data_IF_057177259675
#
_entry.id   IF_057177259675
#
_cell.length_a   1.000
_cell.length_b   1.000
_cell.length_c   1.000
_cell.angle_alpha   90.00
_cell.angle_beta   90.00
_cell.angle_gamma   90.00
#
_symmetry.space_group_name_H-M   'P 1'
#
loop_
_entity.id
_entity.type
_entity.pdbx_description
1 polymer ?
#
# COMPACT_ATOMS: atom_id res chain seq x y z
N UNK A 1 -44.46 42.02 -87.10
CA UNK A 1 -45.94 41.99 -86.13
C UNK A 1 -45.82 43.26 -85.50
N UNK A 2 -46.76 44.00 -85.83
CA UNK A 2 -46.92 45.38 -85.01
C UNK A 2 -46.82 45.54 -83.82
N UNK A 3 -45.84 46.26 -82.92
CA UNK A 3 -45.89 46.10 -81.31
C UNK A 3 -47.02 46.73 -80.81
N UNK A 4 -47.17 46.46 -79.59
CA UNK A 4 -48.57 46.97 -78.78
C UNK A 4 -48.43 47.50 -77.59
N UNK A 5 -48.79 49.08 -77.20
CA UNK A 5 -48.45 48.94 -75.90
C UNK A 5 -49.03 48.34 -75.08
N UNK A 6 -48.33 48.28 -73.66
CA UNK A 6 -48.68 47.11 -72.58
C UNK A 6 -50.07 48.02 -71.74
N UNK A 7 -50.57 48.90 -71.36
CA UNK A 7 -51.25 49.46 -71.37
C UNK A 7 -52.68 49.92 -71.54
N UNK A 8 -52.72 50.39 -73.02
CA UNK A 8 -53.58 50.27 -73.60
C UNK A 8 -53.89 49.30 -74.94
N UNK A 9 -52.89 48.36 -75.02
CA UNK A 9 -53.35 47.35 -75.94
C UNK A 9 -53.51 47.86 -77.20
N UNK A 10 -53.29 48.93 -77.58
CA UNK A 10 -53.38 49.56 -78.86
C UNK A 10 -51.84 49.28 -79.83
N UNK A 11 -52.00 49.46 -81.55
CA UNK A 11 -50.87 49.07 -81.87
C UNK A 11 -49.97 50.44 -81.85
N UNK A 12 -48.94 50.23 -81.67
CA UNK A 12 -47.97 51.56 -81.34
C UNK A 12 -47.32 51.97 -82.95
N UNK A 13 -47.84 52.72 -84.22
CA UNK A 13 -47.64 53.26 -85.58
C UNK A 13 -46.66 54.17 -85.62
N UNK A 14 -46.14 54.20 -86.52
CA UNK A 14 -45.22 54.99 -87.16
C UNK A 14 -45.41 56.78 -86.80
N UNK A 15 -44.50 57.70 -85.88
CA UNK A 15 -45.33 58.76 -86.04
C UNK A 15 -45.65 58.96 -84.39
N UNK A 16 -45.92 57.82 -83.52
CA UNK A 16 -46.79 58.40 -82.15
C UNK A 16 -45.01 57.97 -81.28
N UNK A 17 -44.98 58.91 -80.43
CA UNK A 17 -44.15 58.53 -79.23
C UNK A 17 -44.02 57.60 -77.94
N UNK A 18 -43.10 56.97 -77.98
CA UNK A 18 -43.10 55.32 -76.94
C UNK A 18 -41.53 55.17 -76.36
N UNK A 19 -41.76 54.53 -74.93
CA UNK A 19 -41.04 54.75 -74.32
C UNK A 19 -40.94 52.92 -73.98
N UNK A 20 -39.88 52.37 -73.82
CA UNK A 20 -39.67 50.96 -73.50
C UNK A 20 -39.29 50.58 -72.13
N UNK A 21 -39.85 50.05 -71.32
CA UNK A 21 -39.62 50.10 -69.94
C UNK A 21 -37.52 49.02 -69.75
N UNK A 22 -37.29 49.54 -69.33
CA UNK A 22 -35.65 48.59 -68.63
C UNK A 22 -35.69 47.37 -68.10
N UNK A 23 -36.26 47.58 -67.21
CA UNK A 23 -36.54 45.79 -66.48
C UNK A 23 -37.49 44.64 -67.30
N UNK A 24 -38.84 45.34 -68.10
CA UNK A 24 -39.59 44.15 -68.58
C UNK A 24 -40.06 44.12 -69.43
N UNK A 25 -38.96 44.94 -71.02
CA UNK A 25 -38.88 45.20 -71.73
C UNK A 25 -40.08 45.48 -72.76
N UNK A 26 -41.19 45.82 -72.06
CA UNK A 26 -42.30 46.12 -72.15
C UNK A 26 -43.13 47.66 -72.65
N UNK A 27 -43.19 48.34 -74.09
CA UNK A 27 -43.42 49.18 -74.68
C UNK A 27 -45.08 49.83 -74.83
N UNK A 28 -44.51 51.46 -74.05
CA UNK A 28 -45.92 52.10 -74.09
C UNK A 28 -45.52 53.40 -74.63
N UNK A 29 -46.97 53.82 -74.55
CA UNK A 29 -47.27 55.15 -75.56
C UNK A 29 -46.77 55.80 -74.58
N UNK A 30 -45.95 57.39 -74.87
CA UNK A 30 -45.76 58.48 -74.05
C UNK A 30 -46.63 59.02 -73.54
N UNK A 31 -47.44 59.59 -73.76
CA UNK A 31 -49.13 59.71 -73.42
C UNK A 31 -49.45 58.92 -72.84
N UNK A 32 -49.73 57.45 -72.30
CA UNK A 32 -50.16 56.21 -71.56
C UNK A 32 -49.41 56.47 -70.37
N UNK A 33 -48.41 56.90 -70.39
CA UNK A 33 -47.85 56.50 -68.95
C UNK A 33 -47.18 58.17 -68.35
N UNK A 34 -47.82 59.26 -69.05
CA UNK A 34 -47.42 60.42 -68.21
C UNK A 34 -46.10 61.20 -68.78
N UNK A 35 -45.52 60.41 -69.56
CA UNK A 35 -44.02 60.73 -70.28
C UNK A 35 -44.09 61.71 -71.20
N UNK A 36 -43.38 63.46 -71.38
CA UNK A 36 -43.62 64.30 -72.65
C UNK A 36 -42.86 63.80 -73.38
N UNK A 37 -42.65 64.52 -74.43
CA UNK A 37 -42.23 64.75 -75.25
C UNK A 37 -40.31 64.61 -75.39
N UNK A 38 -39.84 65.02 -74.69
CA UNK A 38 -38.60 65.52 -74.24
C UNK A 38 -37.84 64.53 -73.44
N UNK A 39 -38.88 63.60 -72.58
CA UNK A 39 -38.02 62.74 -71.73
C UNK A 39 -38.06 61.57 -72.68
N UNK A 40 -38.92 61.27 -73.95
CA UNK A 40 -38.67 60.14 -74.88
C UNK A 40 -37.44 60.17 -75.26
N UNK A 41 -37.14 61.46 -75.83
CA UNK A 41 -36.09 61.79 -76.54
C UNK A 41 -34.57 61.31 -75.77
N UNK A 42 -34.74 62.03 -74.61
CA UNK A 42 -33.24 61.66 -73.62
C UNK A 42 -33.22 60.36 -73.78
N UNK A 43 -34.49 59.28 -73.17
CA UNK A 43 -34.47 57.62 -73.56
C UNK A 43 -34.22 57.31 -74.20
N UNK A 44 -33.90 57.75 -75.55
CA UNK A 44 -33.52 57.20 -77.35
C UNK A 44 -32.02 57.85 -77.46
N UNK A 45 -31.88 58.89 -76.77
CA UNK A 45 -30.30 59.29 -77.43
C UNK A 45 -29.28 59.28 -76.05
N UNK A 46 -29.87 58.67 -75.17
CA UNK A 46 -28.68 58.88 -74.11
C UNK A 46 -28.90 57.27 -73.64
N UNK A 47 -27.68 56.53 -74.36
CA UNK A 47 -27.40 55.26 -73.61
C UNK A 47 -27.01 54.70 -72.40
N UNK A 48 -26.98 55.95 -71.32
CA UNK A 48 -26.98 55.82 -69.84
C UNK A 48 -28.18 56.13 -69.18
N UNK A 49 -29.39 56.15 -69.71
CA UNK A 49 -30.79 56.77 -69.24
C UNK A 49 -31.51 55.82 -69.15
N UNK A 50 -31.95 55.12 -68.22
CA UNK A 50 -32.79 53.64 -67.77
C UNK A 50 -34.31 54.40 -67.82
N UNK A 51 -35.50 54.09 -68.44
CA UNK A 51 -36.51 54.59 -68.12
C UNK A 51 -37.63 52.99 -67.31
N UNK A 52 -38.01 52.76 -66.03
CA UNK A 52 -38.86 51.99 -65.74
C UNK A 52 -40.16 52.49 -65.31
N UNK A 53 -41.12 51.48 -65.99
CA UNK A 53 -42.86 51.57 -65.48
C UNK A 53 -43.07 51.40 -64.90
N UNK A 54 -44.08 51.89 -64.18
CA UNK A 54 -44.76 52.47 -62.66
C UNK A 54 -44.88 50.50 -62.30
N UNK A 55 -45.35 49.63 -63.02
CA UNK A 55 -45.26 47.82 -62.59
C UNK A 55 -44.21 47.74 -62.22
N UNK A 56 -42.91 48.06 -62.81
CA UNK A 56 -41.34 47.52 -62.33
C UNK A 56 -40.87 48.49 -61.45
N UNK A 57 -41.50 49.11 -61.49
CA UNK A 57 -40.98 50.70 -59.99
C UNK A 57 -41.77 49.97 -59.29
N UNK A 58 -42.73 49.50 -58.48
CA UNK A 58 -43.75 48.97 -57.61
C UNK A 58 -42.58 47.30 -57.31
N UNK A 59 -42.30 46.79 -58.08
CA UNK A 59 -42.11 46.20 -57.20
C UNK A 59 -40.60 45.78 -56.58
N UNK A 60 -40.21 46.81 -56.64
CA UNK A 60 -39.26 47.48 -55.64
C UNK A 60 -39.80 47.83 -54.14
N UNK A 61 -41.42 47.39 -54.26
CA UNK A 61 -41.39 47.26 -52.73
C UNK A 61 -40.96 45.69 -51.84
N UNK A 62 -40.51 44.99 -52.77
CA UNK A 62 -39.89 43.67 -52.04
C UNK A 62 -38.62 44.19 -50.87
N UNK A 63 -37.89 45.41 -51.79
CA UNK A 63 -36.94 45.63 -50.76
C UNK A 63 -37.66 45.95 -49.29
N UNK A 64 -38.51 47.33 -49.07
CA UNK A 64 -39.40 47.09 -48.18
C UNK A 64 -39.58 46.48 -47.54
N UNK A 65 -40.12 45.38 -47.54
CA UNK A 65 -40.75 44.30 -46.87
C UNK A 65 -39.25 43.63 -46.43
N UNK A 66 -38.28 43.19 -47.22
CA UNK A 66 -36.94 42.91 -46.47
C UNK A 66 -36.65 43.90 -45.84
N UNK A 67 -36.31 45.02 -45.28
CA UNK A 67 -35.83 46.05 -44.59
C UNK A 67 -36.86 45.64 -42.88
N UNK A 68 -38.09 45.93 -43.52
CA UNK A 68 -39.09 45.48 -42.05
C UNK A 68 -38.46 45.03 -41.75
N UNK A 69 -38.32 43.51 -42.20
CA UNK A 69 -38.02 41.87 -41.72
C UNK A 69 -36.48 42.18 -40.96
N UNK A 70 -35.49 43.05 -41.66
CA UNK A 70 -34.25 43.04 -41.07
C UNK A 70 -34.23 43.83 -39.68
N UNK A 71 -35.26 44.68 -39.99
CA UNK A 71 -35.75 45.72 -38.66
C UNK A 71 -35.93 44.58 -37.51
N UNK A 72 -37.33 44.06 -37.58
CA UNK A 72 -38.04 43.49 -36.90
C UNK A 72 -36.87 42.27 -36.10
N UNK A 73 -35.91 41.34 -37.05
CA UNK A 73 -34.76 40.73 -36.65
C UNK A 73 -33.52 41.45 -35.67
N UNK A 74 -33.31 42.86 -35.90
CA UNK A 74 -32.08 43.60 -35.02
C UNK A 74 -32.97 43.98 -33.91
N UNK A 75 -34.35 44.13 -33.92
CA UNK A 75 -34.87 44.54 -32.46
C UNK A 75 -35.11 43.43 -31.72
N UNK A 76 -35.59 41.82 -32.15
CA UNK A 76 -35.40 41.10 -31.59
C UNK A 76 -33.80 40.15 -31.17
N UNK A 77 -32.99 40.51 -31.85
CA UNK A 77 -31.30 40.67 -31.40
C UNK A 77 -31.30 41.54 -30.57
N UNK A 78 -31.13 42.78 -30.58
CA UNK A 78 -31.33 43.55 -29.35
C UNK A 78 -31.74 43.06 -28.36
N UNK A 79 -33.29 42.56 -28.22
CA UNK A 79 -33.68 42.27 -26.88
C UNK A 79 -33.36 40.59 -26.52
N UNK A 80 -32.37 39.93 -26.82
CA UNK A 80 -31.41 38.75 -27.08
C UNK A 80 -30.06 39.15 -26.26
N UNK A 81 -29.95 40.32 -26.40
CA UNK A 81 -28.02 40.96 -26.15
C UNK A 81 -28.79 41.55 -24.79
N UNK A 82 -29.84 42.42 -24.16
CA UNK A 82 -30.14 43.11 -23.22
C UNK A 82 -30.40 41.50 -22.60
N UNK A 83 -30.79 40.53 -22.48
CA UNK A 83 -31.27 39.28 -21.83
C UNK A 83 -30.03 38.92 -21.06
N UNK A 84 -29.01 38.63 -22.12
CA UNK A 84 -27.78 38.08 -21.74
C UNK A 84 -26.99 38.93 -20.74
N UNK A 85 -27.06 40.02 -21.05
CA UNK A 85 -26.24 41.38 -19.98
C UNK A 85 -26.98 41.14 -19.05
N UNK A 86 -28.35 41.02 -18.77
CA UNK A 86 -28.88 40.85 -17.56
C UNK A 86 -28.32 39.51 -16.77
N UNK A 87 -28.43 38.37 -17.50
CA UNK A 87 -27.80 37.27 -16.99
C UNK A 87 -26.15 37.12 -16.63
N UNK A 88 -25.44 38.15 -16.96
CA UNK A 88 -24.32 38.36 -16.88
C UNK A 88 -24.19 39.17 -15.86
N UNK A 89 -25.07 40.04 -16.10
CA UNK A 89 -24.51 40.61 -14.47
C UNK A 89 -25.30 39.90 -12.90
N UNK A 90 -26.34 39.43 -13.08
CA UNK A 90 -26.55 38.36 -12.13
C UNK A 90 -25.42 37.04 -12.07
N UNK A 91 -24.99 36.23 -12.96
CA UNK A 91 -23.52 35.75 -12.59
C UNK A 91 -22.60 36.41 -11.82
N UNK A 92 -22.09 37.32 -12.63
CA UNK A 92 -20.89 37.81 -11.65
C UNK A 92 -21.49 38.42 -10.23
N UNK A 93 -22.52 38.56 -9.91
CA UNK A 93 -23.31 38.58 -8.40
C UNK A 93 -22.53 37.06 -7.68
N UNK A 94 -23.14 36.00 -8.25
CA UNK A 94 -23.18 35.18 -7.61
C UNK A 94 -21.66 34.70 -7.40
N UNK A 95 -20.83 35.11 -8.53
CA UNK A 95 -19.31 34.60 -8.30
C UNK A 95 -18.47 35.53 -7.18
N UNK A 96 -19.17 36.59 -7.07
CA UNK A 96 -19.10 37.91 -5.56
C UNK A 96 -19.20 36.48 -4.29
N UNK A 97 -20.55 36.63 -4.34
CA UNK A 97 -21.03 35.94 -3.00
C UNK A 97 -19.79 34.41 -3.16
N UNK A 98 -19.66 33.63 -3.87
CA UNK A 98 -18.54 32.70 -3.72
C UNK A 98 -17.74 32.86 -3.05
N UNK A 99 -17.10 34.02 -3.80
CA UNK A 99 -15.33 34.82 -3.57
C UNK A 99 -15.70 35.23 -1.83
N UNK A 100 -16.59 35.27 -1.57
CA UNK A 100 -16.68 35.97 -0.05
C UNK A 100 -16.57 35.16 0.60
N UNK A 101 -17.31 33.74 0.47
CA UNK A 101 -17.48 32.50 1.13
C UNK A 101 -15.97 32.20 1.70
N UNK A 102 -14.83 31.92 0.50
CA UNK A 102 -13.98 31.27 -0.01
C UNK A 102 -13.35 31.83 1.49
N UNK A 103 -12.98 33.55 1.34
CA UNK A 103 -12.28 34.32 1.95
C UNK A 103 -12.40 34.09 3.68
N UNK A 104 -13.83 33.58 3.84
CA UNK A 104 -14.54 33.54 4.95
C UNK A 104 -13.76 32.18 5.60
N UNK A 105 -13.76 31.44 4.83
CA UNK A 105 -13.45 29.86 4.85
C UNK A 105 -12.06 29.49 5.25
N UNK A 106 -11.13 30.57 4.18
CA UNK A 106 -9.90 30.42 4.54
C UNK A 106 -9.31 31.05 6.33
N UNK A 107 -10.40 32.28 6.50
CA UNK A 107 -10.64 32.76 7.53
C UNK A 107 -10.41 32.10 8.65
N UNK A 108 -11.02 31.04 8.37
CA UNK A 108 -11.82 29.74 10.03
C UNK A 108 -10.61 28.68 9.47
N UNK A 109 -9.93 28.69 8.28
CA UNK A 109 -8.41 27.58 8.17
C UNK A 109 -7.46 27.57 9.15
N UNK A 110 -7.37 29.47 9.11
CA UNK A 110 -6.11 29.87 9.94
C UNK A 110 -6.17 29.84 11.37
N UNK A 111 -7.81 30.07 12.13
CA UNK A 111 -7.96 29.89 13.58
C UNK A 111 -7.82 27.66 13.55
N UNK A 112 -7.59 26.95 12.57
CA UNK A 112 -7.62 25.55 12.99
C UNK A 112 -6.34 25.06 13.28
N UNK A 113 -5.26 26.09 12.95
CA UNK A 113 -3.92 25.60 13.39
C UNK A 113 -3.22 25.97 14.95
N UNK A 114 -3.88 27.15 15.44
CA UNK A 114 -3.97 26.83 16.92
C UNK A 114 -3.70 26.34 17.70
N UNK A 115 -4.90 25.30 17.88
CA UNK A 115 -4.73 24.64 18.80
C UNK A 115 -3.53 23.30 18.90
N UNK A 116 -3.16 22.96 17.96
CA UNK A 116 -2.21 22.26 17.79
C UNK A 116 -0.44 22.95 18.72
N UNK A 117 -0.67 23.83 18.97
CA UNK A 117 0.46 24.89 19.89
C UNK A 117 -0.08 23.89 21.19
N UNK A 118 -1.18 24.11 21.37
CA UNK A 118 -1.55 24.01 23.10
C UNK A 118 -1.33 22.88 23.49
N UNK A 119 -1.92 21.77 22.25
CA UNK A 119 -1.73 20.33 22.79
C UNK A 119 -0.56 19.76 22.60
N UNK A 120 0.31 20.29 22.09
CA UNK A 120 1.96 20.16 22.24
C UNK A 120 2.82 20.54 23.23
N UNK A 121 2.63 21.67 24.48
CA UNK A 121 2.85 22.12 25.28
C UNK A 121 2.14 21.28 26.53
N UNK A 122 1.08 20.62 26.27
CA UNK A 122 0.33 19.57 27.33
C UNK A 122 0.75 18.85 27.31
N UNK A 123 1.14 18.04 26.25
CA UNK A 123 2.01 16.46 25.61
C UNK A 123 3.38 16.56 26.24
N UNK A 124 4.01 17.94 26.20
CA UNK A 124 5.37 18.02 26.75
C UNK A 124 5.54 18.04 28.40
N UNK A 125 4.51 18.80 28.72
CA UNK A 125 4.29 18.44 30.66
C UNK A 125 4.00 17.49 31.09
N UNK A 126 3.18 16.82 30.38
CA UNK A 126 2.79 15.31 30.68
C UNK A 126 3.63 14.29 30.59
N UNK A 127 4.55 14.39 29.67
CA UNK A 127 5.67 13.63 29.53
C UNK A 127 7.11 14.16 30.53
N UNK A 128 7.29 14.99 31.31
CA UNK A 128 7.62 15.69 32.36
C UNK A 128 7.08 15.02 33.32
N UNK A 129 6.21 15.21 33.90
CA UNK A 129 5.31 14.62 35.28
C UNK A 129 5.73 12.92 34.75
N UNK A 130 5.11 12.35 34.04
CA UNK A 130 5.49 10.82 33.99
C UNK A 130 7.13 10.61 34.37
N UNK A 131 8.12 11.22 33.73
CA UNK A 131 9.45 11.06 33.68
C UNK A 131 10.05 11.14 34.99
N UNK A 132 9.22 11.99 36.21
CA UNK A 132 9.35 12.37 37.21
C UNK A 132 9.04 11.14 38.51
N UNK A 133 7.67 11.11 38.16
CA UNK A 133 6.90 9.78 39.01
C UNK A 133 7.72 8.17 38.62
N UNK A 134 7.82 8.12 37.27
CA UNK A 134 8.64 6.90 37.10
C UNK A 134 10.13 6.65 37.40
N UNK A 135 10.60 7.60 37.85
CA UNK A 135 11.94 7.89 38.11
C UNK A 135 12.30 7.42 39.98
N UNK A 136 11.16 8.08 40.43
CA UNK A 136 10.67 7.76 41.78
C UNK A 136 10.24 6.25 42.27
N UNK A 137 9.22 5.96 41.58
CA UNK A 137 8.46 4.66 42.11
C UNK A 137 9.43 3.56 41.74
N UNK A 138 10.39 3.50 40.46
CA UNK A 138 11.63 2.68 39.94
C UNK A 138 12.70 2.71 41.13
N UNK A 139 12.87 3.78 41.83
CA UNK A 139 13.76 3.80 42.81
C UNK A 139 13.71 3.10 44.04
N UNK A 140 12.25 3.07 44.31
CA UNK A 140 12.06 2.72 45.85
C UNK A 140 11.68 1.09 46.08
N UNK A 141 11.45 0.85 44.62
CA UNK A 141 10.49 -0.75 44.56
C UNK A 141 12.33 -1.56 44.44
N UNK A 142 13.36 -1.07 43.77
CA UNK A 142 14.34 -1.70 43.08
C UNK A 142 15.60 -1.51 44.49
N UNK A 143 14.89 -0.38 45.38
CA UNK A 143 15.93 -0.77 47.04
C UNK A 143 15.27 -1.81 47.97
N UNK A 144 13.68 -1.63 48.04
CA UNK A 144 13.24 -2.65 48.77
C UNK A 144 13.51 -4.36 48.37
N UNK A 145 13.20 -4.25 46.84
CA UNK A 145 13.86 -6.04 46.27
C UNK A 145 15.33 -5.96 46.58
N UNK A 146 16.59 -5.37 46.67
CA UNK A 146 17.24 -5.28 46.74
C UNK A 146 17.68 -6.06 48.37
N UNK A 147 17.04 -5.41 49.20
CA UNK A 147 17.23 -5.29 50.92
C UNK A 147 16.72 -7.06 50.90
N UNK A 148 15.51 -7.04 50.45
CA UNK A 148 15.06 -8.49 50.53
C UNK A 148 16.28 -9.57 50.18
N UNK A 149 16.46 -9.40 48.67
CA UNK A 149 17.57 -10.51 48.52
C UNK A 149 18.42 -10.53 49.07
N UNK A 150 19.05 -9.76 49.44
CA UNK A 150 20.62 -9.99 50.20
C UNK A 150 20.20 -10.38 52.14
N UNK A 151 19.16 -10.16 52.50
CA UNK A 151 18.44 -11.04 53.78
C UNK A 151 18.45 -12.59 53.32
N UNK A 152 17.67 -12.83 51.98
CA UNK A 152 17.40 -14.35 51.88
C UNK A 152 18.69 -15.01 51.47
N UNK A 153 19.79 -14.34 50.50
CA UNK A 153 21.34 -14.40 50.31
C UNK A 153 21.71 -15.11 51.47
N UNK A 154 22.14 -14.23 52.83
CA UNK A 154 22.60 -14.63 54.04
C UNK A 154 21.83 -15.81 54.91
N UNK A 155 20.46 -15.89 54.53
CA UNK A 155 19.90 -17.22 55.10
C UNK A 155 20.31 -17.79 54.25
N UNK A 156 20.58 -18.54 53.10
CA UNK A 156 21.08 -19.33 52.28
C UNK A 156 21.86 -19.76 52.56
N UNK A 157 23.40 -18.74 52.70
CA UNK A 157 24.65 -19.25 53.01
C UNK A 157 24.50 -20.00 54.77
N UNK A 158 23.47 -19.45 55.47
CA UNK A 158 23.36 -19.90 56.93
C UNK A 158 23.25 -21.79 56.73
N UNK A 159 22.21 -21.75 55.87
CA UNK A 159 21.36 -23.12 55.93
C UNK A 159 22.84 -24.05 54.74
N UNK A 160 23.43 -23.84 53.84
CA UNK A 160 24.47 -24.11 53.89
C UNK A 160 25.46 -24.77 54.36
N UNK A 161 25.57 -23.69 55.27
CA UNK A 161 26.62 -24.32 56.16
C UNK A 161 26.43 -25.78 57.02
N UNK A 162 24.84 -25.70 57.72
CA UNK A 162 24.20 -26.76 58.25
C UNK A 162 24.16 -27.90 57.35
N UNK A 163 23.58 -27.57 56.25
CA UNK A 163 23.74 -28.90 55.21
C UNK A 163 24.85 -29.43 54.69
N UNK A 164 25.91 -29.00 55.07
CA UNK A 164 27.18 -29.50 54.35
C UNK A 164 27.86 -30.61 55.25
N UNK A 165 26.56 -30.66 56.62
CA UNK A 165 27.37 -31.48 57.66
C UNK A 165 26.46 -33.12 57.26
N UNK A 166 25.69 -32.84 56.37
CA UNK A 166 24.93 -34.50 55.82
C UNK A 166 25.15 -34.81 54.68
N UNK A 167 25.12 -36.75 54.19
CA UNK A 167 25.49 -37.02 53.27
C UNK A 167 24.86 -37.69 52.87
N UNK A 168 24.03 -38.41 51.69
CA UNK A 168 23.83 -39.48 51.54
C UNK A 168 24.15 -39.91 50.07
N UNK A 169 24.88 -41.43 49.97
CA UNK A 169 25.55 -41.42 48.66
C UNK A 169 24.70 -42.69 47.76
N UNK A 170 25.09 -42.32 46.70
CA UNK A 170 25.07 -43.59 45.61
C UNK A 170 24.11 -42.88 44.25
N UNK A 171 24.68 -42.73 43.27
CA UNK A 171 25.26 -44.06 42.50
C UNK A 171 26.24 -43.67 41.39
N UNK A 172 27.61 -42.60 41.29
CA UNK A 172 28.66 -42.54 40.27
C UNK A 172 29.55 -42.50 40.87
N UNK A 173 30.48 -42.85 39.75
CA UNK A 173 32.32 -43.05 40.42
C UNK A 173 32.46 -41.50 40.63
N UNK A 174 33.43 -41.10 41.87
CA UNK A 174 33.56 -40.16 42.01
C UNK A 174 34.42 -39.19 41.15
N UNK A 175 34.90 -39.56 40.02
CA UNK A 175 35.36 -38.91 38.72
C UNK A 175 34.43 -38.75 38.03
N UNK A 176 33.53 -39.25 37.89
CA UNK A 176 32.44 -39.42 36.69
C UNK A 176 31.37 -37.93 37.94
N UNK A 177 31.29 -37.86 38.56
CA UNK A 177 30.82 -36.71 39.84
C UNK A 177 31.72 -35.60 39.50
N UNK A 178 32.55 -35.68 39.48
CA UNK A 178 34.06 -34.44 39.46
C UNK A 178 33.38 -34.11 38.18
N UNK A 179 33.48 -34.90 36.78
CA UNK A 179 33.38 -34.26 35.48
C UNK A 179 31.83 -33.54 35.68
N UNK A 180 31.09 -34.57 35.96
CA UNK A 180 29.82 -33.78 35.67
C UNK A 180 29.21 -32.70 36.28
N UNK A 181 29.58 -32.59 37.99
CA UNK A 181 29.74 -31.30 38.70
C UNK A 181 30.63 -30.21 38.49
N UNK A 182 31.92 -30.23 37.43
CA UNK A 182 32.42 -29.40 36.63
C UNK A 182 31.67 -28.47 35.74
N UNK A 183 30.81 -29.65 34.48
CA UNK A 183 30.20 -29.65 33.61
C UNK A 183 29.43 -28.70 33.89
N UNK A 184 28.56 -29.62 34.93
CA UNK A 184 27.00 -28.57 35.35
C UNK A 184 27.18 -27.24 35.86
N UNK A 185 28.61 -26.78 36.63
CA UNK A 185 28.98 -25.58 37.29
C UNK A 185 28.87 -24.56 36.31
N UNK A 186 30.03 -25.02 35.22
CA UNK A 186 30.20 -24.05 34.37
C UNK A 186 29.03 -24.07 33.45
N UNK A 187 28.21 -24.75 32.88
CA UNK A 187 26.77 -24.41 32.64
C UNK A 187 25.87 -23.34 33.06
N UNK A 188 26.18 -23.77 34.47
CA UNK A 188 25.15 -23.08 35.52
C UNK A 188 25.69 -21.38 35.47
N UNK A 189 27.05 -21.55 35.63
CA UNK A 189 27.92 -20.02 35.73
C UNK A 189 27.56 -19.25 35.01
N UNK A 190 27.49 -19.72 33.56
CA UNK A 190 27.23 -19.04 31.77
C UNK A 190 25.70 -18.81 31.86
N UNK A 191 24.96 -19.72 32.47
CA UNK A 191 23.28 -19.28 32.34
C UNK A 191 23.24 -18.41 33.29
N UNK A 192 23.67 -18.02 34.68
CA UNK A 192 23.22 -17.12 35.10
C UNK A 192 23.50 -15.92 34.67
N UNK A 193 24.43 -16.06 33.99
CA UNK A 193 25.03 -14.22 32.94
C UNK A 193 24.35 -14.32 32.10
N UNK A 194 23.22 -14.73 31.71
CA UNK A 194 22.47 -14.44 30.00
C UNK A 194 21.04 -14.15 30.84
N UNK A 195 20.73 -13.21 30.38
CA UNK A 195 19.21 -12.23 30.94
C UNK A 195 18.51 -12.23 29.45
N UNK A 196 17.91 -13.23 29.03
CA UNK A 196 17.08 -13.24 27.66
C UNK A 196 18.12 -14.05 26.95
N UNK A 197 17.20 -15.40 26.21
CA UNK A 197 17.81 -16.15 25.23
C UNK A 197 17.38 -17.85 25.01
N UNK A 198 17.84 -18.19 24.00
CA UNK A 198 17.57 -19.61 23.98
C UNK A 198 18.22 -20.37 24.71
N UNK A 199 17.43 -21.59 25.45
CA UNK A 199 18.03 -22.87 25.83
C UNK A 199 17.53 -23.79 25.02
N UNK A 200 19.21 -24.58 24.72
CA UNK A 200 18.73 -25.61 24.14
C UNK A 200 18.98 -26.90 24.42
N UNK A 201 18.18 -27.73 24.39
CA UNK A 201 19.00 -29.46 25.07
C UNK A 201 18.91 -30.35 24.08
N UNK A 202 20.48 -30.60 24.32
CA UNK A 202 20.48 -31.97 23.34
C UNK A 202 20.78 -33.25 24.46
N UNK A 203 19.15 -33.96 24.22
CA UNK A 203 19.33 -35.57 24.76
C UNK A 203 19.22 -36.57 23.53
N UNK A 204 20.37 -37.37 23.55
CA UNK A 204 20.54 -38.40 22.83
C UNK A 204 21.58 -39.56 23.69
N UNK A 205 21.86 -40.47 22.73
CA UNK A 205 23.17 -41.31 23.02
C UNK A 205 24.73 -40.37 23.21
N UNK A 206 25.25 -39.88 24.18
CA UNK A 206 26.57 -40.00 23.94
C UNK A 206 27.37 -40.53 22.30
N UNK A 207 28.34 -39.53 21.78
CA UNK A 207 28.62 -39.26 20.40
C UNK A 207 27.97 -39.67 18.98
N UNK A 208 26.95 -39.78 19.03
CA UNK A 208 25.59 -39.52 18.53
C UNK A 208 26.03 -38.51 17.51
N UNK A 209 25.36 -37.45 18.46
CA UNK A 209 24.92 -36.35 17.75
C UNK A 209 26.23 -35.13 18.27
N UNK A 210 26.88 -34.91 17.33
CA UNK A 210 27.83 -33.63 18.06
C UNK A 210 26.96 -31.82 17.22
N UNK A 211 27.25 -31.23 18.41
CA UNK A 211 27.25 -29.53 17.29
C UNK A 211 28.79 -29.27 17.42
N UNK A 212 28.94 -29.04 15.76
CA UNK A 212 29.83 -28.77 15.24
C UNK A 212 30.33 -27.11 16.01
N UNK A 213 29.42 -26.12 15.65
CA UNK A 213 29.82 -24.52 15.83
C UNK A 213 28.39 -23.52 15.66
N UNK A 214 28.32 -22.93 17.08
CA UNK A 214 27.52 -22.16 16.70
C UNK A 214 28.13 -20.90 16.03
N UNK A 215 26.95 -20.43 15.09
CA UNK A 215 27.47 -19.47 13.77
C UNK A 215 26.97 -18.33 14.66
N UNK A 216 27.90 -17.61 13.73
CA UNK A 216 27.55 -15.99 14.63
C UNK A 216 26.91 -15.31 13.47
N UNK A 217 25.62 -14.97 14.08
CA UNK A 217 24.57 -13.85 13.35
C UNK A 217 25.17 -12.45 13.22
N UNK A 218 24.67 -11.80 12.08
CA UNK A 218 24.75 -10.37 12.22
C UNK A 218 23.95 -9.86 13.51
N UNK A 219 24.28 -8.28 13.59
CA UNK A 219 23.50 -7.79 14.55
C UNK A 219 22.51 -7.64 13.88
N UNK A 220 21.11 -8.27 15.13
CA UNK A 220 19.51 -8.15 14.80
C UNK A 220 19.37 -7.52 15.95
N UNK A 221 18.25 -6.26 14.87
CA UNK A 221 17.41 -5.24 16.07
C UNK A 221 16.03 -5.44 16.56
N UNK A 222 15.44 -6.60 15.30
CA UNK A 222 14.10 -7.05 15.41
C UNK A 222 13.64 -8.26 16.34
N UNK A 223 14.51 -8.87 15.97
CA UNK A 223 14.39 -10.21 16.97
C UNK A 223 15.40 -11.17 17.33
N UNK A 224 15.69 -11.86 18.06
CA UNK A 224 16.89 -12.86 18.82
C UNK A 224 16.44 -13.70 17.97
N UNK A 225 18.16 -14.53 17.92
CA UNK A 225 18.24 -15.56 16.88
C UNK A 225 19.22 -16.58 17.45
N UNK A 226 19.43 -17.97 17.03
CA UNK A 226 20.47 -18.42 17.73
C UNK A 226 20.71 -19.40 16.53
N UNK A 227 21.58 -19.95 15.53
CA UNK A 227 21.98 -20.94 14.57
C UNK A 227 22.92 -21.77 15.03
N UNK A 228 22.64 -23.34 15.02
CA UNK A 228 23.48 -24.24 15.77
C UNK A 228 23.28 -25.16 14.58
N UNK A 229 24.97 -25.31 13.95
CA UNK A 229 25.32 -26.36 13.25
C UNK A 229 25.55 -27.54 13.52
N UNK A 230 24.38 -28.12 13.80
CA UNK A 230 24.60 -29.93 13.96
C UNK A 230 25.06 -31.17 12.67
N UNK A 231 25.77 -31.90 13.52
CA UNK A 231 26.30 -32.97 12.77
C UNK A 231 25.59 -34.76 13.37
N UNK A 232 24.93 -35.19 12.79
CA UNK A 232 24.00 -36.36 13.13
C UNK A 232 24.11 -37.42 12.27
N UNK A 233 24.49 -38.29 12.55
CA UNK A 233 24.83 -39.43 11.24
C UNK A 233 25.60 -39.23 10.11
N UNK A 234 26.81 -38.14 10.47
CA UNK A 234 27.64 -38.03 9.31
C UNK A 234 26.43 -36.48 8.42
N UNK A 235 25.24 -36.53 8.70
CA UNK A 235 24.35 -35.53 7.99
C UNK A 235 24.60 -34.10 8.50
N UNK A 236 24.63 -32.94 7.78
CA UNK A 236 25.03 -31.67 8.52
C UNK A 236 23.42 -31.20 8.53
N UNK A 237 23.02 -30.46 9.86
CA UNK A 237 22.27 -29.88 9.99
C UNK A 237 21.96 -28.27 10.63
N UNK A 238 21.16 -27.61 10.07
CA UNK A 238 20.82 -25.85 10.78
C UNK A 238 20.29 -25.76 11.26
N UNK A 239 20.16 -25.68 13.07
CA UNK A 239 18.89 -25.29 13.66
C UNK A 239 19.18 -24.01 14.33
N UNK A 240 17.98 -22.89 13.34
CA UNK A 240 18.04 -21.80 13.38
C UNK A 240 16.55 -21.62 14.23
N UNK A 241 17.08 -20.98 15.94
CA UNK A 241 16.09 -19.97 16.78
C UNK A 241 15.80 -19.07 16.24
N UNK A 242 14.05 -18.47 16.63
CA UNK A 242 14.08 -17.31 16.35
C UNK A 242 13.09 -16.41 17.48
N UNK A 243 13.27 -15.46 18.06
CA UNK A 243 12.33 -15.48 18.72
C UNK A 243 12.03 -13.49 18.59
N UNK A 244 11.25 -13.19 17.97
CA UNK A 244 10.70 -11.61 17.70
C UNK A 244 9.82 -11.50 18.96
N UNK A 245 9.95 -9.98 19.24
CA UNK A 245 9.02 -9.45 20.14
C UNK A 245 7.78 -9.44 20.35
N UNK A 246 6.66 -10.03 20.60
CA UNK A 246 5.09 -9.31 20.33
C UNK A 246 4.95 -7.91 20.48
N UNK A 247 5.45 -7.78 21.02
CA UNK A 247 5.10 -6.01 21.77
C UNK A 247 5.58 -4.85 20.64
N UNK A 248 6.48 -5.50 19.70
CA UNK A 248 7.14 -4.57 18.91
C UNK A 248 5.94 -4.52 17.84
N UNK A 249 5.65 -3.57 17.02
CA UNK A 249 5.61 -3.50 15.48
C UNK A 249 6.53 -4.11 14.36
N UNK A 250 5.56 -5.07 13.70
CA UNK A 250 6.00 -5.82 12.56
C UNK A 250 6.61 -4.87 11.47
N UNK A 251 8.02 -4.62 10.82
CA UNK A 251 8.24 -3.39 10.38
C UNK A 251 8.93 -3.97 8.77
N UNK A 252 9.30 -3.32 7.72
CA UNK A 252 10.41 -3.79 6.82
C UNK A 252 11.39 -4.67 7.13
N UNK A 253 12.06 -3.87 8.25
CA UNK A 253 13.29 -3.97 8.60
C UNK A 253 13.25 -5.43 9.42
N UNK A 254 12.41 -5.88 9.73
CA UNK A 254 12.11 -7.81 10.40
C UNK A 254 12.41 -8.46 9.10
N UNK A 255 11.65 -7.93 7.70
CA UNK A 255 11.96 -8.97 6.44
C UNK A 255 13.47 -9.28 6.35
N UNK A 256 13.58 -7.85 6.40
CA UNK A 256 15.29 -7.59 5.54
C UNK A 256 16.09 -8.34 6.47
N UNK A 257 16.29 -8.60 7.72
CA UNK A 257 16.95 -9.12 8.93
C UNK A 257 16.89 -10.64 8.63
N UNK A 258 15.30 -11.24 8.64
CA UNK A 258 15.19 -12.61 8.07
C UNK A 258 16.07 -12.76 7.45
N UNK A 259 16.00 -12.34 6.14
CA UNK A 259 16.30 -12.69 5.00
C UNK A 259 17.79 -13.14 5.19
N UNK A 260 18.62 -11.72 5.51
CA UNK A 260 19.72 -11.59 5.47
C UNK A 260 20.48 -12.58 6.71
N UNK A 261 19.83 -13.21 7.62
CA UNK A 261 20.07 -14.25 7.99
C UNK A 261 20.13 -15.58 7.40
N UNK A 262 18.81 -15.72 6.86
CA UNK A 262 18.16 -17.06 5.89
C UNK A 262 19.65 -17.14 4.54
N UNK A 263 20.16 -16.27 3.90
CA UNK A 263 21.02 -16.14 3.29
C UNK A 263 22.69 -16.95 3.67
N UNK A 264 22.85 -16.30 4.78
CA UNK A 264 23.80 -17.00 5.69
C UNK A 264 23.32 -18.64 6.12
N UNK A 265 22.59 -19.05 6.61
CA UNK A 265 22.09 -20.05 6.99
C UNK A 265 22.19 -21.00 5.87
N UNK A 266 21.28 -21.11 4.73
CA UNK A 266 21.20 -21.53 3.04
C UNK A 266 22.95 -21.77 3.09
N UNK A 267 23.67 -21.44 3.01
CA UNK A 267 25.27 -21.16 3.00
C UNK A 267 25.82 -22.67 3.64
N UNK A 268 25.41 -23.16 4.76
CA UNK A 268 26.13 -23.39 5.28
C UNK A 268 25.36 -25.24 5.14
N UNK A 269 24.23 -25.26 5.05
CA UNK A 269 23.60 -26.66 5.19
C UNK A 269 22.41 -26.67 4.03
N UNK A 270 22.05 -27.84 2.84
CA UNK A 270 20.63 -27.53 2.71
C UNK A 270 19.99 -28.27 3.79
N UNK A 271 19.93 -29.01 4.91
CA UNK A 271 18.98 -29.35 5.80
C UNK A 271 18.83 -28.30 6.92
N UNK A 272 18.06 -27.65 6.47
CA UNK A 272 17.83 -26.45 7.77
C UNK A 272 15.98 -26.40 8.20
N UNK A 273 16.20 -26.27 9.76
CA UNK A 273 15.19 -26.50 10.17
C UNK A 273 15.26 -25.22 11.36
N UNK A 274 14.28 -24.40 11.27
CA UNK A 274 13.75 -23.14 11.65
C UNK A 274 12.87 -23.39 12.52
N UNK A 275 13.03 -22.92 13.89
CA UNK A 275 11.72 -23.03 15.05
C UNK A 275 11.72 -21.75 15.91
N UNK A 276 10.53 -21.39 16.27
CA UNK A 276 10.61 -20.32 17.25
C UNK A 276 9.03 -19.67 17.24
N UNK A 277 8.73 -18.18 18.17
CA UNK A 277 7.82 -17.28 18.10
C UNK A 277 8.15 -16.34 16.94
N UNK A 278 7.29 -15.83 16.23
CA UNK A 278 7.57 -15.39 15.46
C UNK A 278 6.64 -13.95 15.35
N UNK A 279 5.58 -14.12 16.39
CA UNK A 279 4.52 -12.96 16.85
C UNK A 279 4.11 -12.14 15.55
N UNK A 280 3.45 -13.35 14.53
CA UNK A 280 3.07 -13.03 13.34
C UNK A 280 1.95 -13.60 13.19
N UNK A 281 0.82 -12.95 12.75
CA UNK A 281 -0.41 -13.86 12.43
C UNK A 281 -0.05 -14.80 10.91
N UNK A 282 0.08 -16.09 11.23
CA UNK A 282 0.36 -16.65 9.75
C UNK A 282 -0.49 -17.12 9.38
N UNK A 283 -1.73 -17.79 9.83
CA UNK A 283 -2.96 -18.16 9.41
C UNK A 283 -4.20 -16.84 9.07
N UNK A 284 -3.86 -15.47 8.85
CA UNK A 284 -4.36 -14.36 8.01
C UNK A 284 -3.71 -14.45 6.80
N UNK A 285 -4.08 -15.43 5.87
CA UNK A 285 -4.11 -15.28 4.46
C UNK A 285 -3.37 -14.56 3.54
N UNK A 286 -4.09 -13.63 4.13
CA UNK A 286 -4.39 -12.09 3.12
C UNK A 286 -3.81 -10.73 4.01
N UNK A 287 -2.91 -10.97 4.86
CA UNK A 287 -1.94 -10.31 5.80
C UNK A 287 -1.02 -10.12 4.99
N UNK A 288 -0.56 -8.59 4.84
CA UNK A 288 0.82 -8.26 4.36
C UNK A 288 2.05 -9.17 5.26
N UNK A 289 1.71 -9.41 6.13
CA UNK A 289 3.16 -9.60 7.01
C UNK A 289 3.23 -10.79 6.66
N UNK A 290 2.09 -11.82 6.50
CA UNK A 290 1.64 -13.31 6.79
C UNK A 290 2.35 -13.58 4.86
N UNK A 291 1.65 -12.62 4.23
CA UNK A 291 1.84 -13.06 2.49
C UNK A 291 3.57 -12.63 2.95
N UNK A 292 4.00 -11.58 3.20
CA UNK A 292 6.23 -11.59 3.14
C UNK A 292 6.63 -12.97 3.66
N UNK A 293 6.25 -13.01 4.94
CA UNK A 293 6.55 -13.82 5.74
C UNK A 293 6.81 -15.57 4.78
N UNK A 294 5.53 -15.77 4.44
CA UNK A 294 5.24 -17.22 3.33
C UNK A 294 6.56 -16.99 2.53
N UNK A 295 6.19 -15.62 1.53
CA UNK A 295 6.95 -15.62 0.15
C UNK A 295 8.45 -15.54 0.68
N UNK A 296 9.26 -15.13 1.31
CA UNK A 296 10.66 -15.37 2.39
C UNK A 296 10.90 -17.00 2.42
N UNK A 297 9.84 -17.51 3.19
CA UNK A 297 10.23 -18.87 3.09
C UNK A 297 10.21 -19.71 1.99
N UNK A 298 9.53 -19.30 0.65
CA UNK A 298 9.26 -20.07 -0.58
C UNK A 298 10.83 -20.05 -0.78
N UNK A 299 11.32 -18.84 -0.96
CA UNK A 299 11.97 -18.08 -1.81
C UNK A 299 13.45 -19.27 -1.32
N UNK A 300 13.51 -19.52 -0.16
CA UNK A 300 14.91 -20.19 0.55
C UNK A 300 14.38 -21.92 0.14
N UNK A 301 12.76 -22.22 0.21
CA UNK A 301 12.99 -24.16 -0.05
C UNK A 301 12.62 -23.99 0.89
N UNK A 302 11.80 -23.30 1.95
CA UNK A 302 11.50 -23.58 3.16
C UNK A 302 9.98 -23.95 3.58
N UNK A 303 9.52 -24.37 4.60
CA UNK A 303 7.95 -24.64 4.36
C UNK A 303 7.60 -24.41 6.23
N UNK A 304 6.65 -23.73 6.07
CA UNK A 304 6.21 -23.87 7.60
C UNK A 304 4.98 -25.27 7.92
N UNK A 305 5.28 -26.30 8.55
CA UNK A 305 4.83 -27.36 9.01
C UNK A 305 3.46 -27.09 10.54
N UNK A 306 3.49 -25.64 10.85
CA UNK A 306 2.41 -25.91 11.89
C UNK A 306 1.47 -25.00 11.32
N UNK A 307 -0.13 -25.30 11.24
CA UNK A 307 -1.12 -25.11 10.90
C UNK A 307 -2.43 -24.88 12.08
N UNK A 308 -2.14 -25.20 12.90
CA UNK A 308 -2.67 -24.98 14.00
C UNK A 308 -2.51 -24.02 15.20
N UNK A 309 -3.22 -23.44 15.82
CA UNK A 309 -3.38 -22.37 17.03
C UNK A 309 -2.39 -22.75 18.10
N UNK A 310 -1.58 -21.90 17.90
CA UNK A 310 -0.19 -22.21 18.97
C UNK A 310 -0.50 -21.17 20.62
N UNK A 311 -1.25 -20.45 20.67
CA UNK A 311 -1.78 -19.88 21.84
C UNK A 311 -3.17 -19.41 21.97
N UNK A 312 -3.23 -18.98 23.01
CA UNK A 312 -4.69 -19.02 24.11
C UNK A 312 -5.55 -17.83 22.97
N UNK A 313 -4.98 -17.17 22.59
CA UNK A 313 -5.83 -16.37 21.45
C UNK A 313 -6.23 -16.32 20.14
N UNK A 314 -6.11 -18.05 20.05
CA UNK A 314 -6.18 -18.75 18.60
C UNK A 314 -5.62 -17.90 17.62
N UNK A 315 -3.94 -17.62 17.89
CA UNK A 315 -3.22 -17.34 16.57
C UNK A 315 -2.38 -18.63 15.99
N UNK A 316 -1.33 -18.59 15.26
CA UNK A 316 -0.51 -19.28 14.95
C UNK A 316 0.93 -18.55 14.80
N UNK A 317 1.84 -18.54 16.06
CA UNK A 317 2.75 -17.58 16.42
C UNK A 317 3.96 -18.60 16.33
N UNK A 318 4.24 -19.61 16.85
CA UNK A 318 4.85 -20.43 17.20
C UNK A 318 5.06 -21.29 16.19
N UNK A 319 6.03 -21.29 14.87
CA UNK A 319 6.22 -22.09 13.75
C UNK A 319 7.01 -22.79 13.74
N UNK A 320 7.50 -24.10 12.81
CA UNK A 320 8.36 -25.16 12.54
C UNK A 320 8.59 -25.49 11.07
N UNK A 321 9.38 -24.85 10.59
CA UNK A 321 9.84 -24.37 9.49
C UNK A 321 10.87 -25.17 8.60
N UNK A 322 11.15 -25.75 7.77
CA UNK A 322 12.21 -27.03 7.41
C UNK A 322 12.19 -26.61 5.96
N UNK A 323 13.47 -27.29 5.75
CA UNK A 323 13.56 -27.72 4.17
C UNK A 323 12.20 -28.35 3.05
N UNK A 324 12.22 -28.19 2.48
CA UNK A 324 10.81 -28.59 1.61
C UNK A 324 10.93 -29.96 2.01
N UNK A 325 11.98 -30.44 1.72
CA UNK A 325 12.74 -31.92 1.13
C UNK A 325 13.26 -32.58 2.48
N UNK A 326 12.82 -31.78 3.44
CA UNK A 326 13.36 -32.33 4.93
C UNK A 326 11.94 -33.21 5.18
N UNK A 327 12.26 -34.79 5.44
CA UNK A 327 11.24 -35.69 6.42
C UNK A 327 10.87 -35.01 7.73
N UNK A 328 9.99 -34.44 7.58
CA UNK A 328 8.98 -34.30 9.21
C UNK A 328 7.86 -35.31 9.29
N UNK A 329 7.78 -35.94 10.44
CA UNK A 329 6.47 -36.83 10.66
C UNK A 329 5.87 -36.17 12.45
N UNK A 330 4.84 -36.74 12.67
CA UNK A 330 4.02 -36.30 13.72
C UNK A 330 4.45 -35.26 14.90
N UNK A 331 4.03 -34.24 13.83
CA UNK A 331 3.53 -32.69 14.18
C UNK A 331 2.33 -32.97 15.29
N UNK A 332 2.70 -31.80 16.12
CA UNK A 332 1.94 -31.96 17.66
C UNK A 332 1.86 -30.38 17.85
N UNK A 333 0.24 -30.14 18.49
CA UNK A 333 0.26 -28.93 19.37
C UNK A 333 -0.15 -28.88 20.48
N UNK A 334 0.53 -29.36 21.47
CA UNK A 334 -0.38 -29.06 22.94
C UNK A 334 -0.88 -28.11 23.21
N UNK A 335 -2.46 -27.98 23.79
CA UNK A 335 -2.87 -27.14 24.37
C UNK A 335 -2.13 -25.78 24.90
N UNK A 336 -2.47 -24.72 24.59
CA UNK A 336 -1.99 -23.68 25.49
C UNK A 336 -2.85 -23.30 26.27
N UNK A 337 -2.28 -22.54 27.47
CA UNK A 337 -2.93 -22.64 28.50
C UNK A 337 -2.88 -23.11 29.68
N UNK A 338 -2.08 -24.35 29.57
CA UNK A 338 -1.92 -25.63 30.19
C UNK A 338 -0.44 -25.32 31.32
N UNK A 339 0.54 -24.51 30.66
CA UNK A 339 1.58 -24.19 31.26
C UNK A 339 2.14 -22.81 31.17
N UNK A 340 1.77 -22.27 30.21
CA UNK A 340 2.34 -20.84 29.27
C UNK A 340 0.56 -20.83 28.47
N UNK A 341 0.40 -19.13 28.02
CA UNK A 341 -0.57 -18.44 26.90
C UNK A 341 -0.03 -19.25 25.76
N UNK A 342 1.10 -20.13 25.43
CA UNK A 342 1.69 -20.78 24.53
C UNK A 342 1.84 -21.75 24.50
N UNK A 343 1.58 -22.88 23.41
CA UNK A 343 1.33 -24.20 23.42
C UNK A 343 2.54 -24.83 22.71
N UNK A 344 2.83 -25.72 23.44
CA UNK A 344 4.15 -26.75 22.75
C UNK A 344 4.21 -27.14 21.62
N UNK A 345 4.96 -26.71 20.97
CA UNK A 345 5.00 -27.02 19.28
C UNK A 345 6.16 -28.45 19.09
N UNK A 346 5.77 -29.32 18.61
CA UNK A 346 6.47 -30.75 18.62
C UNK A 346 6.62 -31.08 17.09
N UNK A 347 7.91 -31.75 16.77
CA UNK A 347 7.75 -32.43 15.32
C UNK A 347 8.79 -33.56 15.71
N UNK A 348 8.91 -34.62 14.97
CA UNK A 348 9.89 -35.54 14.69
C UNK A 348 10.50 -35.84 13.50
N UNK A 349 11.62 -35.47 13.16
CA UNK A 349 12.35 -35.31 12.52
C UNK A 349 13.13 -36.54 11.73
N UNK A 350 13.27 -37.43 10.29
CA UNK A 350 13.86 -37.91 9.77
C UNK A 350 15.30 -37.80 9.64
N UNK A 351 16.39 -38.20 9.95
CA UNK A 351 17.70 -37.96 9.71
C UNK A 351 18.10 -39.68 9.08
N UNK A 352 17.46 -39.77 7.42
CA UNK A 352 17.89 -41.19 6.94
C UNK A 352 19.45 -41.33 7.16
N UNK A 353 19.40 -42.59 7.60
CA UNK A 353 21.13 -43.59 7.46
C UNK A 353 20.73 -43.84 6.04
N UNK A 354 22.06 -42.54 5.03
CA UNK A 354 22.33 -43.58 3.97
C UNK A 354 22.77 -44.89 4.41
N UNK A 355 21.87 -45.55 4.10
CA UNK A 355 22.67 -47.52 4.09
C UNK A 355 23.43 -47.24 2.58
N UNK A 356 24.92 -47.01 3.36
CA UNK A 356 26.25 -47.06 2.77
C UNK A 356 25.47 -49.05 2.15
N UNK A 357 25.25 -49.21 0.97
CA UNK A 357 25.42 -50.48 0.36
C UNK A 357 26.49 -50.74 -0.07
N UNK A 358 27.62 -51.64 1.41
CA UNK A 358 28.63 -52.36 0.79
C UNK A 358 28.48 -52.25 -0.55
N UNK A 359 29.12 -52.30 -1.41
CA UNK A 359 29.22 -53.11 -2.47
C UNK A 359 30.06 -54.55 -1.96
N UNK A 360 29.29 -55.71 -2.02
CA UNK A 360 29.73 -56.55 -2.11
C UNK A 360 30.79 -57.15 -2.83
N UNK A 361 32.25 -57.03 -2.71
CA UNK A 361 33.52 -57.16 -3.70
C UNK A 361 33.43 -58.96 -3.98
N UNK A 362 32.84 -59.20 -5.33
CA UNK A 362 32.94 -60.12 -6.03
C UNK A 362 34.38 -60.99 -5.41
N UNK A 363 33.66 -61.84 -4.11
CA UNK A 363 35.24 -62.81 -4.20
C UNK A 363 35.19 -63.81 -5.70
N UNK A 364 36.06 -63.32 -6.34
CA UNK A 364 36.73 -64.48 -7.44
C UNK A 364 36.82 -65.86 -6.72
N UNK A 365 36.25 -66.84 -6.97
CA UNK A 365 36.55 -68.23 -6.38
C UNK A 365 36.59 -68.42 -7.32
N UNK A 366 37.54 -68.47 -8.45
CA UNK A 366 37.93 -69.24 -9.93
C UNK A 366 39.48 -69.66 -10.25
N UNK A 367 40.11 -70.22 -9.36
CA UNK A 367 41.46 -70.97 -9.55
C UNK A 367 41.28 -72.32 -8.53
N UNK A 368 40.37 -73.36 -9.05
CA UNK A 368 41.36 -75.30 -8.59
C UNK A 368 42.34 -74.98 -9.92
#
# INVERSE_FOLDING_TARGET
MASKCKKCVKVTKDGVQCVQCFQCENIFHAKCVGVNDEVVEVTRTLLNFKWYCDICLKTVSNIRLSTKTVNDNNNEIKLKVDQINAANISLKHELDIIKNMIKDNDSKLEKLDEPGSKLSVEIDHFKSELQKTWASVVGQEVKKAKELVMKSSYKLKQMSEELSKVWIANDLTAEQRSELKSLIANVKSREAACTGGFLYRVRGPVGKWRIVSFKKLPVLKTFEALAIKLKINGTHIVLLAVYRPGSALISSLFFQELVAVLEIISLLSNNVVLAGDFNVHVEKHMDPHSVSLCEIFGNFNLVNRINEPTHELEGVFDLIITSMSFPVFDIRVLPPGVFSDHGLVQACLSIDQVIRMKKKGWFDLGKT
#
